data_IF_487267608328
#
_entry.id   IF_487267608328
#
_cell.length_a   1.000
_cell.length_b   1.000
_cell.length_c   1.000
_cell.angle_alpha   90.00
_cell.angle_beta   90.00
_cell.angle_gamma   90.00
#
_symmetry.space_group_name_H-M   'P 1'
#
loop_
_entity.id
_entity.type
_entity.pdbx_description
1 polymer ?
#
# COMPACT_ATOMS: atom_id res chain seq x y z
N UNK A 1 4.47 -32.74 -16.40
CA UNK A 1 4.45 -32.83 -15.20
C UNK A 1 3.40 -31.50 -15.15
N UNK A 2 2.09 -31.65 -14.61
CA UNK A 2 1.33 -30.78 -13.97
C UNK A 2 2.31 -29.71 -13.71
N UNK A 3 2.24 -28.26 -13.49
CA UNK A 3 3.34 -27.59 -12.69
C UNK A 3 2.23 -26.42 -12.00
N UNK A 4 2.52 -26.36 -11.11
CA UNK A 4 1.52 -24.90 -10.04
C UNK A 4 2.80 -23.98 -9.96
N UNK A 5 1.27 -22.72 -10.02
CA UNK A 5 2.46 -21.48 -10.38
C UNK A 5 1.77 -20.50 -8.86
N UNK A 6 2.30 -19.75 -8.43
CA UNK A 6 2.11 -18.88 -7.08
C UNK A 6 2.63 -17.60 -7.53
N UNK A 7 1.43 -16.36 -6.79
CA UNK A 7 1.90 -14.92 -7.52
C UNK A 7 3.20 -14.58 -6.11
N UNK A 8 4.32 -13.78 -6.41
CA UNK A 8 5.23 -13.23 -5.91
C UNK A 8 5.41 -11.96 -6.48
N UNK A 9 6.02 -10.96 -5.60
CA UNK A 9 6.75 -9.82 -5.41
C UNK A 9 8.12 -9.68 -5.15
N UNK A 10 9.15 -10.14 -5.56
CA UNK A 10 10.38 -10.47 -4.96
C UNK A 10 10.83 -9.32 -4.28
N UNK A 11 11.39 -7.91 -4.98
CA UNK A 11 11.85 -7.24 -4.40
C UNK A 11 10.79 -6.51 -3.03
N UNK A 12 9.53 -7.07 -2.70
CA UNK A 12 9.02 -6.52 -1.81
C UNK A 12 8.55 -7.72 -0.92
N UNK A 13 9.56 -8.91 -0.95
CA UNK A 13 9.28 -10.01 -0.40
C UNK A 13 8.10 -10.13 -0.21
N UNK A 14 7.04 -10.56 -1.41
CA UNK A 14 5.53 -10.73 -0.91
C UNK A 14 5.32 -12.09 -1.25
N UNK A 15 4.18 -12.68 -1.06
CA UNK A 15 3.87 -14.05 -2.11
C UNK A 15 2.51 -14.12 -1.58
N UNK A 16 1.41 -14.22 -2.29
CA UNK A 16 0.06 -14.99 -2.47
C UNK A 16 -0.08 -15.98 -1.88
N UNK A 17 -0.77 -16.01 -0.77
CA UNK A 17 -1.06 -17.49 0.24
C UNK A 17 -1.42 -18.50 -0.81
N UNK A 18 -2.32 -18.47 -2.11
CA UNK A 18 -2.95 -19.18 -2.85
C UNK A 18 -2.28 -19.12 -4.28
N UNK A 19 -1.71 -20.60 -4.86
CA UNK A 19 -1.87 -20.81 -6.38
C UNK A 19 -2.42 -21.73 -6.89
N UNK A 20 -2.24 -22.25 -8.25
CA UNK A 20 -3.11 -23.01 -8.54
C UNK A 20 -2.25 -23.25 -10.19
N UNK A 21 -2.64 -24.29 -11.04
CA UNK A 21 -2.13 -25.14 -11.86
C UNK A 21 -3.13 -23.21 -13.15
N UNK A 22 -2.48 -23.31 -13.88
CA UNK A 22 -2.52 -22.02 -15.10
C UNK A 22 -3.73 -22.44 -15.74
N UNK A 23 -4.16 -23.87 -15.83
CA UNK A 23 -5.22 -23.62 -17.03
C UNK A 23 -6.53 -23.26 -15.46
N UNK A 24 -6.80 -23.75 -14.48
CA UNK A 24 -7.34 -23.51 -13.21
C UNK A 24 -7.46 -22.26 -13.16
N UNK A 25 -6.63 -21.81 -12.97
CA UNK A 25 -6.28 -20.56 -12.75
C UNK A 25 -7.01 -19.17 -13.17
N UNK A 26 -7.05 -19.57 -14.93
CA UNK A 26 -7.84 -18.73 -15.91
C UNK A 26 -9.78 -19.11 -15.89
N UNK A 27 -9.93 -19.83 -15.00
CA UNK A 27 -11.33 -20.50 -15.05
C UNK A 27 -12.21 -20.35 -13.48
N UNK A 28 -11.24 -20.20 -12.50
CA UNK A 28 -11.73 -20.29 -11.01
C UNK A 28 -11.48 -19.08 -10.86
N UNK A 29 -11.84 -17.78 -11.18
CA UNK A 29 -12.06 -16.28 -10.31
C UNK A 29 -10.34 -15.80 -9.97
N UNK A 30 -9.14 -16.17 -10.30
CA UNK A 30 -8.01 -16.29 -9.88
C UNK A 30 -7.62 -14.88 -10.40
N UNK A 31 -7.92 -15.15 -11.83
CA UNK A 31 -7.69 -14.08 -12.89
C UNK A 31 -8.59 -12.18 -12.50
N UNK A 32 -9.84 -12.36 -11.98
CA UNK A 32 -10.12 -11.61 -11.54
C UNK A 32 -10.27 -11.01 -10.00
N UNK A 33 -9.21 -11.52 -9.14
CA UNK A 33 -9.00 -10.86 -7.86
C UNK A 33 -7.46 -10.43 -8.03
N UNK A 34 -6.53 -11.15 -9.26
CA UNK A 34 -5.66 -10.24 -9.30
C UNK A 34 -6.02 -9.00 -9.76
N UNK A 35 -6.57 -8.33 -10.32
CA UNK A 35 -7.54 -6.98 -10.47
C UNK A 35 -7.69 -6.46 -9.03
N UNK A 36 -8.08 -6.92 -8.34
CA UNK A 36 -8.16 -6.18 -6.94
C UNK A 36 -6.96 -6.06 -6.14
N UNK A 37 -5.87 -6.92 -6.56
CA UNK A 37 -4.65 -6.12 -6.01
C UNK A 37 -3.40 -5.49 -6.69
N UNK A 38 -4.38 -5.52 -7.42
CA UNK A 38 -3.46 -3.91 -8.56
C UNK A 38 -4.60 -2.60 -8.84
N UNK A 39 -5.75 -2.55 -8.75
CA UNK A 39 -6.22 -1.93 -9.04
C UNK A 39 -6.00 -0.88 -8.28
N UNK A 40 -5.58 0.44 -8.92
CA UNK A 40 -5.81 1.83 -7.74
C UNK A 40 -7.41 2.46 -7.75
N UNK A 41 -7.68 2.33 -6.52
CA UNK A 41 -8.78 3.54 -6.35
C UNK A 41 -8.92 5.15 -6.45
N UNK A 42 -9.66 5.07 -7.58
CA UNK A 42 -10.02 6.08 -8.07
C UNK A 42 -10.64 6.93 -6.84
N UNK A 43 -9.80 8.04 -6.35
CA UNK A 43 -9.99 8.94 -5.04
C UNK A 43 -11.26 9.33 -5.32
N UNK A 44 -12.60 9.69 -4.47
CA UNK A 44 -13.48 10.09 -4.88
C UNK A 44 -13.42 11.51 -4.23
N UNK A 45 -13.91 12.29 -5.25
CA UNK A 45 -14.28 13.99 -4.36
C UNK A 45 -14.84 13.43 -2.97
N UNK A 46 -14.80 13.02 -2.23
CA UNK A 46 -15.05 13.14 -0.53
C UNK A 46 -14.53 14.44 -0.47
N UNK A 47 -15.76 15.47 0.41
CA UNK A 47 -15.13 16.77 0.50
C UNK A 47 -14.14 16.84 1.30
N UNK A 48 -12.90 16.72 0.97
CA UNK A 48 -11.92 16.60 2.27
C UNK A 48 -10.81 17.88 1.64
N UNK A 49 -10.89 18.58 2.24
CA UNK A 49 -10.50 20.20 1.42
C UNK A 49 -8.68 19.91 0.84
N UNK A 50 -9.01 20.09 -0.26
CA UNK A 50 -7.82 19.94 -1.03
C UNK A 50 -6.70 20.18 -0.72
N UNK A 51 -6.64 21.29 -0.01
CA UNK A 51 -5.16 22.12 0.27
C UNK A 51 -4.41 21.76 1.25
N UNK A 52 -4.47 20.54 1.77
CA UNK A 52 -3.59 19.93 3.16
C UNK A 52 -2.77 18.78 2.15
N UNK A 53 -2.87 18.22 1.69
CA UNK A 53 -1.42 17.35 1.23
C UNK A 53 -0.85 17.91 -0.18
N UNK A 54 -1.04 19.01 -0.44
CA UNK A 54 0.14 19.81 -1.29
C UNK A 54 1.15 20.19 0.04
N UNK A 55 1.17 20.33 0.62
CA UNK A 55 2.00 21.14 1.77
C UNK A 55 3.11 19.87 1.75
N UNK A 56 3.06 18.76 1.93
CA UNK A 56 3.60 17.56 2.62
C UNK A 56 4.85 16.93 1.60
N UNK A 57 4.28 17.18 -0.22
CA UNK A 57 5.10 16.72 -0.67
C UNK A 57 6.19 17.75 -1.15
N UNK A 58 5.91 19.11 -1.40
CA UNK A 58 6.80 20.33 -1.37
C UNK A 58 7.51 20.56 -0.36
N UNK A 59 7.51 19.88 0.69
CA UNK A 59 8.79 20.45 2.17
C UNK A 59 10.07 19.49 1.74
N UNK A 60 9.51 18.33 1.56
CA UNK A 60 10.43 17.02 1.15
C UNK A 60 11.27 17.55 -0.19
N UNK A 61 11.41 18.08 -0.64
CA UNK A 61 11.95 18.57 -2.06
C UNK A 61 13.17 19.90 -2.02
N UNK A 62 12.77 20.50 -0.89
CA UNK A 62 13.65 22.27 -0.75
C UNK A 62 14.95 22.27 0.07
N UNK A 63 14.91 20.65 0.69
CA UNK A 63 16.37 20.87 1.42
C UNK A 63 17.25 19.86 0.74
N UNK A 64 17.77 19.44 -0.56
CA UNK A 64 19.18 19.21 -0.78
C UNK A 64 19.94 19.60 -1.96
N UNK A 65 20.15 21.31 -1.75
CA UNK A 65 20.83 21.70 -2.96
C UNK A 65 21.87 22.82 -2.06
N UNK A 66 22.90 22.85 -1.75
CA UNK A 66 24.29 23.83 -1.55
C UNK A 66 25.52 23.75 -0.72
N UNK A 67 26.29 22.65 -1.00
CA UNK A 67 27.67 22.70 -0.99
C UNK A 67 28.06 22.81 -2.23
N UNK A 68 28.89 24.30 -2.37
CA UNK A 68 30.35 24.52 -2.18
C UNK A 68 30.53 25.72 -2.55
N UNK A 69 30.92 27.02 -2.25
CA UNK A 69 32.36 27.69 -2.76
C UNK A 69 32.92 28.83 -1.81
N UNK A 70 34.09 28.47 -1.51
CA UNK A 70 34.82 29.83 -1.01
C UNK A 70 34.85 30.89 -1.25
N UNK A 71 34.79 32.30 -0.74
CA UNK A 71 36.42 33.38 -0.60
C UNK A 71 36.14 34.33 0.71
N UNK A 72 36.85 33.82 1.44
CA UNK A 72 37.67 35.41 2.42
C UNK A 72 37.14 36.35 2.75
N UNK A 73 37.34 36.73 4.05
CA UNK A 73 38.23 37.22 5.17
C UNK A 73 37.44 39.42 5.22
N UNK A 74 37.34 39.36 6.10
CA UNK A 74 37.19 41.32 6.43
C UNK A 74 36.71 41.57 7.54
N UNK A 75 37.74 42.02 8.64
CA UNK A 75 37.64 42.03 10.18
C UNK A 75 36.11 43.50 10.63
N UNK A 76 35.26 43.54 11.47
CA UNK A 76 35.51 44.62 12.22
C UNK A 76 34.35 44.49 13.19
N UNK A 77 34.32 44.71 14.40
CA UNK A 77 33.59 45.13 15.63
C UNK A 77 32.94 46.26 15.29
N UNK A 78 31.73 46.16 15.69
CA UNK A 78 30.87 47.31 16.74
C UNK A 78 29.59 47.07 16.57
N UNK A 79 28.33 47.08 17.80
CA UNK A 79 27.71 47.29 17.98
C UNK A 79 26.33 47.82 17.62
N UNK A 80 25.21 47.26 18.30
CA UNK A 80 24.28 48.28 18.44
C UNK A 80 22.86 47.61 18.41
N UNK A 81 21.92 47.12 19.41
CA UNK A 81 20.64 47.23 19.41
C UNK A 81 20.48 48.85 19.71
N UNK A 82 19.12 49.43 19.17
CA UNK A 82 18.43 50.14 20.09
C UNK A 82 16.84 50.30 19.50
N UNK A 83 15.41 50.38 20.08
CA UNK A 83 15.47 50.68 21.61
C UNK A 83 14.02 50.34 21.61
N UNK A 84 13.61 50.16 23.26
CA UNK A 84 12.18 49.84 23.77
C UNK A 84 11.69 50.79 24.05
N UNK A 85 9.87 50.84 23.83
CA UNK A 85 9.25 51.65 24.47
C UNK A 85 8.46 51.06 25.61
N UNK A 86 8.68 51.10 27.23
CA UNK A 86 8.32 51.19 28.58
C UNK A 86 6.79 51.27 28.54
N UNK A 87 6.17 51.13 28.42
CA UNK A 87 4.56 51.78 29.71
C UNK A 87 4.90 51.42 30.91
N UNK A 88 4.82 51.51 31.96
CA UNK A 88 4.20 51.50 33.35
C UNK A 88 2.83 51.72 33.91
N UNK A 89 2.62 50.95 34.67
CA UNK A 89 1.46 51.42 35.89
C UNK A 89 1.38 50.22 36.45
N UNK A 90 2.17 50.11 38.15
CA UNK A 90 1.65 50.57 39.09
C UNK A 90 1.06 49.34 39.79
N UNK A 91 1.97 48.39 40.94
CA UNK A 91 1.75 47.18 41.96
C UNK A 91 0.81 47.99 42.76
N UNK A 92 -0.49 47.59 42.82
CA UNK A 92 -1.38 47.86 43.97
C UNK A 92 -1.87 46.41 44.17
N UNK A 93 -1.52 45.92 45.42
CA UNK A 93 -1.51 44.61 46.11
C UNK A 93 -3.00 44.14 45.67
N UNK A 94 -3.18 43.22 45.46
CA UNK A 94 -4.51 42.30 45.20
C UNK A 94 -4.26 41.17 43.89
N UNK A 95 -4.01 40.16 44.61
CA UNK A 95 -4.60 38.55 44.03
C UNK A 95 -4.45 38.39 42.13
N UNK A 96 -3.43 37.33 41.76
CA UNK A 96 -4.08 36.67 40.88
C UNK A 96 -2.38 35.59 40.60
N UNK A 97 -3.11 34.52 40.67
CA UNK A 97 -1.97 33.04 40.27
C UNK A 97 -1.65 33.73 38.52
N UNK A 98 -1.01 33.25 38.20
CA UNK A 98 -0.76 33.14 36.73
C UNK A 98 -1.14 32.42 36.25
N UNK A 99 -2.45 32.63 35.38
CA UNK A 99 -3.45 30.94 34.68
C UNK A 99 -2.45 30.30 33.85
N UNK A 100 -1.48 29.61 34.29
CA UNK A 100 -0.66 28.31 33.18
C UNK A 100 -2.29 27.08 33.43
N UNK A 101 -2.95 28.07 32.50
CA UNK A 101 -4.12 26.77 31.87
C UNK A 101 -2.88 24.93 31.74
N UNK A 102 -3.31 24.31 32.04
CA UNK A 102 -2.54 23.37 32.17
C UNK A 102 -2.39 22.60 30.34
N UNK A 103 -1.06 22.24 29.79
CA UNK A 103 -1.51 21.84 28.86
C UNK A 103 -2.58 20.91 28.57
N UNK A 104 -3.49 20.40 27.61
CA UNK A 104 -4.44 20.47 27.51
C UNK A 104 -4.08 18.98 26.38
N UNK A 105 -4.49 17.74 26.13
CA UNK A 105 -4.29 17.38 24.79
C UNK A 105 -5.31 17.86 23.73
N UNK A 106 -6.43 18.45 23.70
CA UNK A 106 -6.87 19.98 22.95
C UNK A 106 -5.80 20.89 22.45
N UNK A 107 -5.16 21.46 23.31
CA UNK A 107 -4.20 22.33 23.05
C UNK A 107 -3.13 21.79 21.96
N UNK A 108 -2.91 20.57 21.51
CA UNK A 108 -2.31 20.04 20.68
C UNK A 108 -2.06 20.41 19.56
N UNK A 109 -1.16 20.84 18.59
CA UNK A 109 -1.34 21.00 16.98
C UNK A 109 -1.87 19.47 16.28
N UNK A 110 -2.30 19.88 15.40
CA UNK A 110 -2.84 18.80 13.99
C UNK A 110 -2.03 17.75 14.04
N UNK A 111 -0.82 18.22 13.65
CA UNK A 111 0.56 17.13 13.26
C UNK A 111 0.56 16.32 14.58
N UNK A 112 0.62 16.43 15.87
CA UNK A 112 0.82 15.82 16.99
C UNK A 112 -0.25 14.46 17.25
N UNK A 113 -1.79 15.13 16.71
CA UNK A 113 -2.54 14.37 17.03
C UNK A 113 -2.61 13.40 16.09
N UNK A 114 -2.22 13.84 14.99
CA UNK A 114 -2.07 12.68 13.63
C UNK A 114 -0.65 11.72 13.86
N UNK A 115 0.07 11.85 14.71
CA UNK A 115 1.03 11.54 15.05
C UNK A 115 0.77 10.29 16.17
N UNK A 116 -0.48 10.74 16.98
CA UNK A 116 -0.79 9.72 18.20
C UNK A 116 -1.65 8.88 17.89
N UNK A 117 -2.64 9.38 16.57
CA UNK A 117 -3.19 8.16 15.84
C UNK A 117 -2.40 7.12 14.60
N UNK A 118 -1.29 7.66 14.24
CA UNK A 118 -0.59 6.76 13.39
C UNK A 118 -0.12 5.25 14.48
N UNK A 119 0.31 5.89 16.30
CA UNK A 119 0.18 4.82 17.33
C UNK A 119 -0.36 3.82 17.31
N UNK A 120 -1.86 4.45 17.31
CA UNK A 120 -2.89 3.28 17.18
C UNK A 120 -2.92 2.15 16.34
N UNK A 121 -2.80 1.05 16.54
CA UNK A 121 -2.60 -0.19 16.25
C UNK A 121 -4.18 -0.66 15.78
N UNK A 122 -4.47 -0.60 16.48
CA UNK A 122 -6.16 -0.98 16.43
C UNK A 122 -6.83 -0.36 16.06
N UNK A 123 -8.07 -0.69 14.89
CA UNK A 123 -9.22 0.12 14.66
C UNK A 123 -10.21 0.97 16.15
N UNK A 124 -10.31 0.08 16.92
CA UNK A 124 -11.22 -0.08 17.93
C UNK A 124 -10.32 1.40 19.01
N UNK A 125 -9.48 1.64 19.35
CA UNK A 125 -8.25 2.61 19.78
C UNK A 125 -8.73 4.14 19.34
N UNK A 126 -8.66 3.69 17.57
CA UNK A 126 -8.94 4.86 16.45
C UNK A 126 -10.02 5.12 16.65
N UNK A 127 -10.94 4.58 16.73
CA UNK A 127 -12.32 4.47 16.79
C UNK A 127 -12.89 5.38 18.36
N UNK A 128 -12.11 4.69 19.66
CA UNK A 128 -12.56 5.23 20.56
C UNK A 128 -11.95 6.83 21.28
N UNK A 129 -10.54 7.33 20.60
CA UNK A 129 -10.17 8.32 20.84
C UNK A 129 -10.94 9.34 19.80
N UNK A 130 -10.99 9.26 18.53
CA UNK A 130 -11.65 9.34 17.96
C UNK A 130 -13.31 10.21 18.12
N UNK A 131 -14.03 9.76 18.99
CA UNK A 131 -15.36 9.59 19.50
C UNK A 131 -14.86 11.06 20.42
N UNK A 132 -13.97 11.22 21.35
CA UNK A 132 -13.92 12.01 22.82
C UNK A 132 -13.98 13.57 22.46
N UNK A 133 -14.09 13.99 20.82
CA UNK A 133 -14.42 15.06 20.32
C UNK A 133 -14.48 15.11 19.07
N UNK A 134 -15.55 16.47 18.41
CA UNK A 134 -15.24 16.39 17.00
C UNK A 134 -14.20 16.92 16.20
N UNK A 135 -12.80 17.69 16.75
CA UNK A 135 -11.54 17.36 16.17
C UNK A 135 -10.81 16.14 16.08
N UNK A 136 -10.82 15.56 17.22
CA UNK A 136 -10.07 13.78 17.33
C UNK A 136 -11.11 12.86 16.50
N UNK A 137 -12.44 13.21 15.95
CA UNK A 137 -13.49 12.37 15.19
C UNK A 137 -12.71 12.93 13.63
N UNK A 138 -12.32 14.01 13.00
CA UNK A 138 -12.01 14.14 11.86
C UNK A 138 -10.56 13.42 11.83
N UNK A 139 -9.75 13.95 12.76
CA UNK A 139 -8.23 13.04 13.10
C UNK A 139 -8.42 11.53 12.12
N UNK A 140 -9.53 10.73 13.04
CA UNK A 140 -10.10 9.57 13.36
C UNK A 140 -10.41 9.09 11.95
N UNK A 141 -11.21 9.55 11.36
CA UNK A 141 -12.25 9.34 10.39
C UNK A 141 -10.92 9.45 8.79
N UNK A 142 -9.81 10.61 8.84
CA UNK A 142 -8.62 10.73 8.16
C UNK A 142 -7.92 8.83 8.43
N UNK A 143 -7.39 8.69 9.43
CA UNK A 143 -6.70 7.50 9.83
C UNK A 143 -7.50 6.39 9.22
N UNK A 144 -8.67 5.91 9.92
CA UNK A 144 -9.85 5.06 9.06
C UNK A 144 -10.23 4.87 7.86
N UNK A 145 -9.92 6.03 7.14
CA UNK A 145 -9.71 6.55 5.43
C UNK A 145 -8.34 5.84 4.88
N UNK A 146 -7.49 6.23 5.58
CA UNK A 146 -5.90 6.14 5.20
C UNK A 146 -5.68 4.45 5.42
N UNK A 147 -5.69 3.89 6.46
CA UNK A 147 -6.07 1.90 6.47
C UNK A 147 -6.81 2.01 6.09
N UNK A 148 -8.37 2.19 5.44
CA UNK A 148 -8.77 1.20 4.42
C UNK A 148 -8.01 1.45 3.24
N UNK A 149 -7.89 2.72 2.66
CA UNK A 149 -7.36 2.36 1.05
C UNK A 149 -5.67 1.70 1.40
N UNK A 150 -4.78 1.65 2.41
CA UNK A 150 -3.98 0.84 2.25
C UNK A 150 -4.28 -1.05 2.40
N UNK A 151 -5.54 -1.11 1.99
CA UNK A 151 -6.01 -2.49 1.81
C UNK A 151 -5.70 -2.34 0.46
N UNK A 152 -6.38 -1.40 -0.04
CA UNK A 152 -6.23 -1.51 -1.76
C UNK A 152 -5.02 -1.65 -2.56
N UNK A 153 -4.89 -2.10 -3.85
CA UNK A 153 -4.07 -2.54 -4.49
C UNK A 153 -2.60 -2.42 -3.66
N UNK A 154 -2.45 -3.55 -3.11
CA UNK A 154 -1.55 -3.57 -2.27
C UNK A 154 -0.36 -4.11 -2.87
N UNK A 155 -0.12 -4.69 -4.20
CA UNK A 155 1.04 -5.09 -5.18
C UNK A 155 0.96 -3.87 -5.90
N UNK A 156 0.08 -3.14 -6.27
CA UNK A 156 0.23 -1.63 -7.09
C UNK A 156 1.87 -1.38 -7.36
N UNK A 157 2.54 -1.17 -8.36
CA UNK A 157 3.59 -0.74 -8.16
C UNK A 157 4.66 -1.19 -8.15
N UNK A 158 4.40 -2.77 -7.98
CA UNK A 158 5.55 -3.88 -7.48
C UNK A 158 5.86 -4.44 -8.44
N UNK A 159 7.27 -5.04 -9.01
CA UNK A 159 7.39 -5.79 -9.68
C UNK A 159 7.19 -7.40 -9.58
N UNK A 160 6.05 -8.00 -10.15
CA UNK A 160 5.51 -9.04 -10.06
C UNK A 160 5.65 -10.15 -10.69
N UNK A 161 5.70 -11.08 -10.56
CA UNK A 161 6.06 -12.60 -11.19
C UNK A 161 4.35 -13.83 -11.15
N UNK A 162 4.18 -14.08 -11.85
CA UNK A 162 3.57 -15.52 -11.61
C UNK A 162 4.63 -16.76 -11.83
N UNK A 163 5.28 -17.30 -10.68
CA UNK A 163 6.30 -18.37 -10.63
C UNK A 163 5.93 -19.67 -10.38
N UNK A 164 6.22 -20.42 -11.02
CA UNK A 164 6.26 -21.96 -11.38
C UNK A 164 7.14 -22.50 -10.70
N UNK A 165 7.23 -23.59 -10.25
CA UNK A 165 7.79 -24.74 -9.53
C UNK A 165 9.31 -25.49 -10.78
N UNK A 166 8.83 -25.17 -11.37
CA UNK A 166 10.16 -25.62 -12.37
C UNK A 166 11.08 -24.65 -12.59
N UNK A 167 11.96 -23.50 -11.62
CA UNK A 167 12.48 -22.33 -12.17
C UNK A 167 13.84 -23.05 -12.01
N UNK A 168 14.67 -23.07 -12.88
CA UNK A 168 16.05 -23.42 -13.08
C UNK A 168 16.97 -22.39 -12.04
N UNK A 169 17.93 -22.77 -11.66
CA UNK A 169 19.13 -21.92 -10.53
C UNK A 169 19.19 -20.68 -11.59
N UNK A 170 19.13 -19.34 -11.29
CA UNK A 170 19.45 -18.31 -11.40
C UNK A 170 18.77 -17.75 -12.88
N UNK A 171 17.86 -18.50 -12.80
CA UNK A 171 16.63 -17.93 -14.33
C UNK A 171 15.89 -16.47 -13.87
N UNK A 172 15.44 -15.67 -14.03
CA UNK A 172 15.28 -14.41 -13.55
C UNK A 172 14.65 -13.71 -14.61
N UNK A 173 13.38 -13.26 -14.61
CA UNK A 173 13.02 -12.39 -15.38
C UNK A 173 13.71 -11.24 -15.94
N UNK A 174 13.82 -10.76 -17.30
CA UNK A 174 15.46 -9.47 -17.25
C UNK A 174 14.55 -8.16 -16.45
N UNK A 175 15.62 -7.75 -16.48
CA UNK A 175 15.11 -6.36 -15.21
C UNK A 175 14.46 -6.57 -13.86
N UNK A 176 14.06 -7.63 -13.73
CA UNK A 176 13.84 -8.02 -11.92
C UNK A 176 14.67 -7.62 -11.24
N UNK A 177 15.60 -7.88 -11.54
CA UNK A 177 16.98 -7.73 -10.62
C UNK A 177 18.15 -7.00 -10.87
N UNK A 178 18.85 -6.05 -10.47
CA UNK A 178 20.28 -5.98 -10.86
C UNK A 178 21.52 -6.90 -10.57
N UNK A 179 22.52 -6.65 -11.00
CA UNK A 179 23.72 -8.23 -10.30
C UNK A 179 24.02 -7.41 -9.27
N UNK A 180 23.80 -6.48 -8.70
CA UNK A 180 24.45 -5.92 -7.12
C UNK A 180 23.05 -6.68 -6.37
N UNK A 181 22.26 -6.64 -7.12
CA UNK A 181 20.73 -7.30 -6.01
C UNK A 181 20.91 -9.35 -5.79
N UNK A 182 21.56 -9.52 -7.07
CA UNK A 182 21.41 -10.94 -7.19
C UNK A 182 22.88 -11.58 -6.48
N UNK A 183 23.63 -10.37 -6.28
CA UNK A 183 24.60 -10.63 -5.50
C UNK A 183 24.54 -10.85 -3.97
N UNK A 184 23.76 -9.51 -3.37
CA UNK A 184 23.21 -9.71 -2.43
C UNK A 184 22.25 -11.07 -1.81
N UNK A 185 21.48 -11.10 -2.57
CA UNK A 185 20.70 -12.43 -2.67
C UNK A 185 21.13 -13.83 -2.45
N UNK A 186 22.25 -14.18 -2.78
CA UNK A 186 23.21 -15.44 -2.74
C UNK A 186 23.90 -15.37 -1.55
N UNK A 187 24.09 -14.25 -1.38
CA UNK A 187 24.10 -14.26 0.21
C UNK A 187 23.56 -14.17 1.66
N UNK A 188 22.60 -14.44 1.27
CA UNK A 188 21.38 -14.47 2.36
C UNK A 188 20.87 -16.05 2.40
N UNK A 189 20.90 -16.12 3.88
CA UNK A 189 20.53 -17.21 4.50
C UNK A 189 19.78 -17.74 5.31
N UNK A 190 18.70 -18.54 4.78
CA UNK A 190 17.44 -18.64 5.20
C UNK A 190 17.46 -20.12 5.94
N UNK A 191 16.70 -20.25 7.28
CA UNK A 191 16.67 -21.26 8.35
C UNK A 191 15.52 -22.36 7.83
N UNK A 192 15.14 -23.53 7.16
CA UNK A 192 14.25 -23.61 6.77
C UNK A 192 13.38 -25.03 7.05
N UNK A 193 12.60 -25.24 7.94
CA UNK A 193 12.08 -25.86 8.34
C UNK A 193 11.57 -27.70 7.77
N UNK A 194 12.34 -29.04 7.58
CA UNK A 194 11.59 -29.59 7.21
C UNK A 194 11.05 -30.63 7.84
N UNK A 195 9.59 -30.84 7.60
CA UNK A 195 8.40 -31.24 8.12
C UNK A 195 8.84 -33.09 8.38
N UNK A 196 9.96 -33.87 7.51
CA UNK A 196 9.96 -34.57 7.66
C UNK A 196 11.25 -35.96 8.47
N UNK A 197 11.86 -34.80 8.83
CA UNK A 197 13.38 -35.62 9.64
C UNK A 197 13.10 -34.70 11.01
N UNK A 198 12.41 -34.22 11.38
CA UNK A 198 11.91 -34.00 13.18
C UNK A 198 13.20 -33.34 13.74
N UNK A 199 14.09 -32.03 13.16
CA UNK A 199 15.42 -31.63 13.26
C UNK A 199 15.30 -30.32 12.56
N UNK A 200 16.01 -28.80 12.96
CA UNK A 200 16.17 -28.17 12.44
C UNK A 200 16.89 -27.84 11.63
N UNK A 201 16.59 -26.81 10.39
CA UNK A 201 17.54 -25.78 9.51
C UNK A 201 18.48 -27.06 8.59
N UNK A 202 18.03 -27.17 7.06
CA UNK A 202 18.44 -26.98 6.18
C UNK A 202 18.72 -25.57 5.66
N UNK A 203 19.81 -24.96 5.84
CA UNK A 203 20.51 -23.86 5.56
C UNK A 203 20.32 -23.54 3.79
N UNK A 204 19.07 -22.56 3.75
CA UNK A 204 18.93 -22.60 2.06
C UNK A 204 19.12 -21.23 1.69
N UNK A 205 19.98 -20.85 0.73
CA UNK A 205 20.34 -19.61 -0.36
C UNK A 205 19.13 -19.55 -1.21
N UNK A 206 18.68 -18.00 -1.60
CA UNK A 206 18.29 -17.89 -2.60
C UNK A 206 18.68 -18.22 -4.23
N UNK A 207 18.44 -19.43 -4.66
CA UNK A 207 18.99 -19.55 -5.83
C UNK A 207 17.97 -19.64 -7.01
N UNK A 208 16.71 -19.71 -7.06
CA UNK A 208 15.70 -19.72 -8.24
C UNK A 208 14.85 -18.66 -7.58
N UNK A 209 13.66 -18.12 -8.70
CA UNK A 209 12.61 -17.93 -8.52
C UNK A 209 11.54 -17.71 -7.67
N UNK A 210 11.51 -19.50 -7.75
CA UNK A 210 10.41 -20.06 -7.01
C UNK A 210 10.68 -20.06 -5.01
N UNK A 211 12.13 -19.70 -4.63
CA UNK A 211 12.29 -19.67 -3.62
C UNK A 211 11.48 -18.69 -2.84
N UNK A 212 11.00 -17.79 -3.49
CA UNK A 212 10.03 -16.75 -2.78
C UNK A 212 8.37 -16.72 -2.44
N UNK A 213 8.20 -18.02 -2.94
CA UNK A 213 7.12 -19.00 -2.77
C UNK A 213 7.09 -18.89 -1.10
N UNK A 214 8.51 -19.39 -0.54
CA UNK A 214 8.51 -19.86 0.61
C UNK A 214 8.13 -18.82 1.64
N UNK A 215 7.52 -19.05 3.20
CA UNK A 215 7.33 -17.98 4.11
C UNK A 215 8.13 -18.15 4.43
N UNK A 216 10.09 -18.43 4.52
CA UNK A 216 10.86 -18.12 5.65
C UNK A 216 11.75 -16.42 4.73
N UNK A 217 11.03 -16.82 2.90
CA UNK A 217 11.97 -15.71 2.41
C UNK A 217 11.20 -14.39 1.69
N UNK A 218 9.62 -15.03 1.84
CA UNK A 218 8.67 -13.57 2.02
C UNK A 218 7.71 -13.95 3.17
N UNK A 219 6.81 -12.99 3.41
CA UNK A 219 6.03 -12.42 3.58
C UNK A 219 4.26 -12.87 2.76
N UNK A 220 3.78 -14.11 3.38
CA UNK A 220 2.38 -14.80 2.97
C UNK A 220 1.49 -13.56 3.18
N UNK A 221 0.72 -13.13 2.05
CA UNK A 221 -0.11 -12.44 2.34
C UNK A 221 -1.41 -13.38 1.80
N UNK A 222 -2.27 -13.14 2.69
CA UNK A 222 -3.79 -13.81 2.71
C UNK A 222 -4.29 -12.56 1.43
N UNK A 223 -5.34 -12.78 0.55
CA UNK A 223 -6.22 -12.39 0.14
C UNK A 223 -7.41 -11.81 0.62
N UNK A 224 -7.06 -10.02 1.32
CA UNK A 224 -8.39 -9.66 1.55
C UNK A 224 -9.29 -9.60 1.16
N UNK A 225 -10.23 -9.87 1.57
CA UNK A 225 -12.07 -9.66 0.82
C UNK A 225 -12.41 -7.67 1.58
N UNK A 226 -12.59 -7.38 0.43
CA UNK A 226 -13.37 -5.49 0.54
C UNK A 226 -14.27 -5.75 1.48
N UNK A 227 -14.96 -6.57 0.92
CA UNK A 227 -16.50 -6.79 1.66
C UNK A 227 -16.35 -7.78 2.83
N UNK A 228 -15.28 -7.97 3.57
CA UNK A 228 -15.06 -8.57 4.82
C UNK A 228 -14.60 -7.51 5.75
N UNK A 229 -13.33 -6.68 5.23
CA UNK A 229 -13.58 -5.60 5.70
C UNK A 229 -14.11 -4.60 6.17
N UNK A 230 -15.05 -4.18 5.20
CA UNK A 230 -16.11 -3.71 5.61
C UNK A 230 -17.30 -4.02 6.50
N UNK A 231 -17.41 -4.94 6.68
CA UNK A 231 -18.71 -5.64 7.49
C UNK A 231 -17.40 -5.66 8.82
N UNK A 232 -16.49 -5.99 9.08
CA UNK A 232 -15.57 -5.77 10.47
C UNK A 232 -15.71 -4.70 10.76
N UNK A 233 -14.97 -3.19 10.19
CA UNK A 233 -15.72 -2.07 10.55
C UNK A 233 -17.03 -1.67 11.11
N UNK A 234 -18.06 -2.65 9.91
CA UNK A 234 -19.40 -2.10 10.52
C UNK A 234 -19.81 -3.13 11.87
N UNK A 235 -18.64 -4.42 12.15
CA UNK A 235 -19.31 -5.18 13.63
C UNK A 235 -18.67 -4.15 14.75
N UNK A 236 -17.33 -3.47 14.42
CA UNK A 236 -16.84 -2.04 15.27
C UNK A 236 -17.32 -1.15 15.33
N UNK A 237 -18.39 -0.77 14.67
CA UNK A 237 -19.35 1.14 14.88
C UNK A 237 -20.65 0.19 15.37
N UNK A 238 -21.05 -1.20 15.61
CA UNK A 238 -22.48 -1.15 15.80
C UNK A 238 -21.95 -1.75 17.51
N UNK A 239 -20.74 -2.30 18.47
CA UNK A 239 -20.53 -1.70 19.58
C UNK A 239 -20.50 -0.88 20.46
N UNK A 240 -20.42 0.32 19.68
CA UNK A 240 -20.46 2.07 20.06
C UNK A 240 -21.85 2.37 20.77
N UNK A 241 -22.42 2.51 21.92
CA UNK A 241 -23.20 3.14 22.42
C UNK A 241 -23.95 4.39 21.28
N UNK A 242 -25.22 4.18 21.34
CA UNK A 242 -26.13 4.64 20.83
C UNK A 242 -26.35 6.67 21.15
N UNK A 243 -25.13 6.43 21.92
CA UNK A 243 -25.01 8.13 22.40
C UNK A 243 -24.46 8.89 21.43
N UNK A 244 -23.46 7.93 20.90
CA UNK A 244 -22.33 8.37 20.02
C UNK A 244 -23.42 8.45 18.49
N UNK A 245 -24.31 8.02 17.92
CA UNK A 245 -24.67 7.86 16.64
C UNK A 245 -24.75 9.06 15.68
N UNK A 246 -24.72 10.39 16.23
CA UNK A 246 -24.36 11.72 15.44
C UNK A 246 -22.18 11.26 15.15
N UNK A 247 -21.69 10.88 15.68
CA UNK A 247 -20.11 11.08 15.41
C UNK A 247 -20.40 9.14 14.96
N UNK A 248 -20.69 8.13 14.72
CA UNK A 248 -21.00 7.12 14.22
C UNK A 248 -21.49 7.46 12.45
N UNK A 249 -22.22 8.21 12.31
CA UNK A 249 -22.97 8.90 11.58
C UNK A 249 -21.89 9.67 10.46
N UNK A 250 -21.30 10.02 11.09
CA UNK A 250 -19.75 10.99 10.77
C UNK A 250 -18.69 9.67 10.34
N UNK A 251 -18.28 9.10 11.00
CA UNK A 251 -17.28 7.88 10.67
C UNK A 251 -17.24 6.60 10.05
N UNK A 252 -18.58 6.10 9.88
CA UNK A 252 -19.37 4.85 10.00
C UNK A 252 -19.48 4.56 8.36
N UNK A 253 -19.69 3.49 8.20
CA UNK A 253 -19.50 2.80 6.78
C UNK A 253 -20.07 3.17 5.82
N UNK A 254 -21.28 3.85 6.20
CA UNK A 254 -22.45 4.33 5.24
C UNK A 254 -21.98 5.51 4.70
N UNK A 255 -21.02 6.35 5.20
CA UNK A 255 -19.95 7.49 4.35
C UNK A 255 -18.42 6.98 4.23
N UNK A 256 -18.34 5.79 4.16
CA UNK A 256 -17.36 5.29 3.47
C UNK A 256 -17.79 5.00 2.12
N UNK A 257 -17.24 5.08 1.16
CA UNK A 257 -17.68 5.42 -0.05
C UNK A 257 -17.59 3.68 -0.47
N UNK A 258 -18.92 3.51 -0.97
CA UNK A 258 -18.99 1.79 -1.48
C UNK A 258 -18.20 1.78 -2.99
N UNK A 259 -17.45 0.10 -3.05
CA UNK A 259 -16.79 -0.47 -3.91
C UNK A 259 -16.57 0.14 -5.39
N UNK A 260 -18.08 0.42 -5.85
CA UNK A 260 -18.44 1.56 -7.24
C UNK A 260 -17.52 2.99 -7.08
N UNK A 261 -17.32 3.63 -5.92
CA UNK A 261 -17.12 4.95 -5.59
C UNK A 261 -15.89 4.77 -6.08
N UNK A 262 -15.21 3.69 -5.47
CA UNK A 262 -13.44 3.63 -5.67
C UNK A 262 -13.01 3.05 -7.33
N UNK A 263 -14.00 2.64 -7.66
CA UNK A 263 -14.09 1.27 -8.64
C UNK A 263 -14.73 1.79 -9.60
N UNK A 264 -15.39 3.19 -10.40
CA UNK A 264 -16.69 3.43 -11.21
C UNK A 264 -16.64 2.81 -12.57
N UNK A 265 -17.75 1.94 -12.36
CA UNK A 265 -17.90 0.85 -13.65
C UNK A 265 -17.76 1.82 -15.38
N UNK A 266 -18.39 3.06 -15.20
CA UNK A 266 -19.01 4.03 -16.10
C UNK A 266 -17.65 4.97 -16.86
N UNK A 267 -16.66 4.71 -16.30
CA UNK A 267 -15.41 5.32 -16.39
C UNK A 267 -14.65 3.99 -17.31
N UNK A 268 -13.52 4.68 -18.29
CA UNK A 268 -12.58 4.06 -18.93
C UNK A 268 -11.17 3.32 -18.29
N UNK A 269 -11.02 1.94 -17.76
CA UNK A 269 -10.11 1.28 -17.10
C UNK A 269 -9.05 0.94 -17.95
N UNK A 270 -7.88 1.13 -17.65
CA UNK A 270 -6.22 0.87 -18.56
C UNK A 270 -5.70 0.28 -17.66
N UNK A 271 -5.07 -1.09 -18.22
CA UNK A 271 -3.88 -1.76 -17.32
C UNK A 271 -2.74 -1.44 -18.11
N UNK A 272 -1.57 -0.88 -16.62
CA UNK A 272 -0.35 -0.41 -17.31
C UNK A 272 0.80 -0.69 -16.96
N UNK A 273 1.80 -1.08 -17.60
CA UNK A 273 3.09 -1.50 -17.03
C UNK A 273 3.92 -0.67 -17.18
N UNK A 274 4.52 -0.01 -16.36
CA UNK A 274 5.34 1.11 -16.09
C UNK A 274 6.16 1.53 -16.76
N UNK A 275 7.01 0.35 -16.34
CA UNK A 275 8.55 -0.71 -16.64
C UNK A 275 8.70 0.26 -18.19
N UNK A 276 7.84 -1.20 -19.09
CA UNK A 276 7.99 -1.56 -20.56
C UNK A 276 6.89 -0.41 -21.16
N UNK A 277 6.67 0.81 -20.09
CA UNK A 277 5.56 1.69 -20.94
C UNK A 277 4.33 1.23 -21.93
N UNK A 278 3.88 -0.18 -21.87
CA UNK A 278 3.15 -0.35 -22.36
C UNK A 278 1.53 -0.65 -21.73
N UNK A 279 -0.11 -0.32 -22.46
CA UNK A 279 -1.14 -0.45 -21.62
C UNK A 279 -1.86 -1.27 -22.44
N UNK A 280 -3.15 -1.63 -22.04
CA UNK A 280 -3.99 -2.45 -22.54
C UNK A 280 -5.30 -1.45 -22.19
N UNK A 281 -6.41 -1.71 -22.87
CA UNK A 281 -7.35 -0.90 -22.86
C UNK A 281 -8.54 -1.97 -22.65
N UNK A 282 -9.76 -1.55 -21.73
CA UNK A 282 -10.74 -2.67 -22.02
C UNK A 282 -11.44 -3.33 -22.76
N UNK A 283 -11.77 -2.31 -23.98
CA UNK A 283 -12.12 -2.54 -25.18
C UNK A 283 -11.40 -3.48 -26.13
N UNK A 284 -10.12 -3.58 -25.89
CA UNK A 284 -9.05 -4.46 -26.62
C UNK A 284 -9.09 -5.85 -26.10
N UNK A 285 -9.24 -6.13 -24.88
CA UNK A 285 -9.73 -7.16 -24.11
C UNK A 285 -11.50 -8.44 -24.43
N UNK A 286 -12.22 -6.99 -23.38
CA UNK A 286 -13.69 -7.47 -23.63
C UNK A 286 -14.27 -8.31 -25.06
N UNK A 287 -15.11 -8.74 -24.90
CA UNK A 287 -15.68 -9.67 -26.17
C UNK A 287 -16.48 -8.91 -26.44
N UNK A 288 -17.34 -7.89 -26.00
CA UNK A 288 -18.09 -6.87 -26.17
C UNK A 288 -18.00 -5.76 -24.89
N UNK A 289 -18.40 -4.85 -25.57
CA UNK A 289 -18.56 -3.55 -24.50
C UNK A 289 -19.26 -3.36 -23.44
N UNK A 290 -20.68 -4.26 -23.66
CA UNK A 290 -21.04 -4.54 -22.57
C UNK A 290 -20.83 -5.31 -21.58
N UNK A 291 -19.72 -6.12 -21.34
CA UNK A 291 -19.06 -6.61 -20.44
C UNK A 291 -18.21 -5.81 -19.74
N UNK A 292 -18.36 -5.05 -19.88
CA UNK A 292 -16.87 -3.94 -19.05
C UNK A 292 -17.75 -3.18 -18.26
N UNK A 293 -17.21 -3.02 -17.09
CA UNK A 293 -18.23 -2.81 -15.88
C UNK A 293 -16.85 -2.15 -14.60
N UNK A 294 -15.85 -1.22 -15.94
CA UNK A 294 -14.79 -0.48 -14.87
C UNK A 294 -13.76 -1.44 -15.09
N UNK A 295 -12.88 -1.58 -14.22
CA UNK A 295 -11.85 -2.37 -13.97
C UNK A 295 -12.48 -3.84 -13.81
N UNK A 296 -13.87 -4.55 -13.90
CA UNK A 296 -13.97 -5.69 -13.86
C UNK A 296 -14.77 -6.11 -15.39
N UNK A 297 -14.36 -7.13 -16.27
CA UNK A 297 -14.91 -7.28 -17.07
C UNK A 297 -15.08 -8.73 -17.46
N UNK A 298 -16.24 -8.91 -17.55
CA UNK A 298 -17.08 -10.23 -17.68
C UNK A 298 -15.81 -11.55 -18.42
N UNK A 299 -15.71 -12.31 -18.11
CA UNK A 299 -15.26 -13.34 -18.67
C UNK A 299 -13.52 -13.60 -18.74
N UNK A 300 -13.03 -12.30 -19.99
CA UNK A 300 -12.02 -11.81 -20.23
C UNK A 300 -11.73 -10.73 -19.95
N UNK A 301 -10.62 -10.07 -18.96
CA UNK A 301 -10.79 -9.11 -18.23
C UNK A 301 -8.85 -8.64 -17.79
N UNK A 302 -8.66 -7.50 -17.52
CA UNK A 302 -7.66 -7.45 -17.23
C UNK A 302 -6.76 -7.89 -16.12
N UNK A 303 -7.45 -9.39 -15.45
CA UNK A 303 -7.10 -10.46 -14.97
C UNK A 303 -6.30 -11.22 -15.73
N UNK A 304 -6.73 -11.50 -16.44
CA UNK A 304 -6.61 -12.97 -17.22
C UNK A 304 -4.99 -11.97 -18.56
N UNK A 305 -4.99 -11.24 -18.90
CA UNK A 305 -3.88 -10.03 -19.56
C UNK A 305 -2.94 -10.06 -18.30
N UNK A 306 -3.03 -9.86 -17.32
CA UNK A 306 -1.86 -9.94 -16.09
C UNK A 306 -1.41 -11.17 -16.06
N UNK A 307 -2.40 -12.68 -16.01
CA UNK A 307 -1.99 -13.75 -15.31
C UNK A 307 -1.56 -13.96 -16.70
N UNK A 308 -1.68 -14.04 -18.29
CA UNK A 308 -1.28 -14.67 -19.19
C UNK A 308 0.88 -13.77 -19.38
N UNK A 309 0.81 -12.40 -18.94
CA UNK A 309 2.00 -11.92 -18.94
C UNK A 309 3.04 -11.43 -18.29
N UNK A 310 2.59 -12.35 -16.80
CA UNK A 310 3.65 -12.53 -15.73
C UNK A 310 4.30 -13.48 -15.37
N UNK A 311 3.64 -14.75 -16.11
CA UNK A 311 3.85 -16.08 -15.78
C UNK A 311 5.51 -16.54 -16.00
N UNK A 312 6.37 -16.98 -15.32
CA UNK A 312 7.71 -17.19 -15.39
C UNK A 312 7.90 -18.87 -15.24
N UNK A 313 8.65 -19.55 -15.94
CA UNK A 313 9.03 -20.89 -15.53
C UNK A 313 10.23 -21.09 -16.57
N UNK A 314 11.08 -22.20 -16.07
CA UNK A 314 11.61 -22.54 -16.59
C UNK A 314 11.61 -23.38 -17.89
N UNK A 315 10.73 -24.44 -17.76
CA UNK A 315 9.88 -25.63 -18.12
C UNK A 315 8.32 -25.45 -18.68
N UNK A 316 8.49 -25.65 -19.95
CA UNK A 316 7.16 -25.03 -20.96
C UNK A 316 5.92 -25.92 -20.36
N UNK A 317 4.25 -25.49 -20.00
CA UNK A 317 3.47 -26.22 -19.23
C UNK A 317 2.67 -26.91 -20.83
N UNK A 318 2.53 -28.27 -20.59
CA UNK A 318 1.83 -28.88 -22.12
C UNK A 318 0.46 -28.64 -22.06
N UNK A 319 0.13 -28.06 -21.21
CA UNK A 319 -1.62 -28.16 -21.27
C UNK A 319 -2.57 -26.50 -22.01
N UNK A 320 -1.34 -25.68 -22.39
CA UNK A 320 -1.44 -24.22 -22.13
C UNK A 320 -0.91 -23.61 -23.44
N UNK A 321 -1.21 -24.09 -24.85
CA UNK A 321 -0.74 -23.34 -25.42
C UNK A 321 -0.88 -21.40 -25.70
N UNK A 322 -0.13 -21.02 -26.37
CA UNK A 322 1.47 -21.90 -26.94
C UNK A 322 2.47 -21.76 -25.27
N UNK A 323 3.12 -23.06 -25.84
CA UNK A 323 3.92 -23.03 -24.97
C UNK A 323 5.06 -22.07 -24.14
N UNK A 324 4.74 -20.88 -25.01
CA UNK A 324 5.67 -19.96 -24.75
C UNK A 324 4.67 -18.70 -23.41
N UNK A 325 4.02 -19.16 -22.99
CA UNK A 325 3.03 -18.36 -22.19
C UNK A 325 3.81 -18.49 -20.90
N UNK A 326 4.67 -19.37 -19.97
CA UNK A 326 5.42 -19.67 -18.84
C UNK A 326 6.80 -18.38 -19.20
N UNK A 327 6.81 -17.52 -20.38
CA UNK A 327 8.02 -16.62 -20.41
C UNK A 327 6.66 -15.45 -20.52
N UNK A 328 6.41 -14.83 -20.17
CA UNK A 328 5.81 -13.52 -20.03
C UNK A 328 6.53 -12.73 -19.99
N UNK A 329 5.74 -11.61 -21.28
CA UNK A 329 6.58 -10.32 -21.13
C UNK A 329 6.53 -9.27 -19.91
N UNK A 330 5.89 -9.36 -19.35
CA UNK A 330 5.31 -8.36 -18.35
C UNK A 330 6.24 -8.83 -16.38
N UNK A 331 6.60 -10.52 -16.82
CA UNK A 331 7.33 -10.81 -15.85
C UNK A 331 8.27 -10.18 -15.02
N UNK A 332 8.62 -9.59 -13.75
CA UNK A 332 9.00 -8.62 -13.21
C UNK A 332 9.40 -7.45 -13.43
N UNK A 333 7.76 -6.95 -14.08
CA UNK A 333 8.11 -5.46 -14.32
C UNK A 333 6.50 -4.37 -14.20
#
# INVERSE_FOLDING_TARGET
MEQTFKLVAPNARLTERYGGKLEEMLSDGTAEALVKLLAIPVRPRIAVNPNRFASQIASRRSRMSATVAFKRRGNAELRKCPPRLLNKTTTTAGSRVPNSQPATLAGLPTEIHRLIFCHLVREEEVLNLGLVNRHLCHVAREQLVASFFSLLAPWACQKIVYVGENTEPNDYPPGLFSDAELEALGRQEFDVYDEDDGYYISIMTVSNLHHFTMPEVSNIEGRRNLKFETVELGNLFSQVPASEDAALTYLGPTKFPSYSQYFPQDQPWILRNLTTKQFVRAEAIALQRRFIHGPEIDFLGFGHVILLRICWSSQPVPEVYPENIVRGKWAGH
#
